data_IF_461717967420
#
_entry.id   IF_461717967420
#
_cell.length_a   1.000
_cell.length_b   1.000
_cell.length_c   1.000
_cell.angle_alpha   90.00
_cell.angle_beta   90.00
_cell.angle_gamma   90.00
#
_symmetry.space_group_name_H-M   'P 1'
#
loop_
_entity.id
_entity.type
_entity.pdbx_description
1 polymer ?
#
# COMPACT_ATOMS: atom_id res chain seq x y z
N UNK A 1 21.06 -41.16 2.51
CA UNK A 1 20.64 -40.20 1.49
C UNK A 1 20.22 -39.15 1.90
N UNK A 2 20.53 -38.09 1.67
CA UNK A 2 20.22 -36.70 2.49
C UNK A 2 19.30 -36.24 1.34
N UNK A 3 18.09 -36.24 1.96
CA UNK A 3 16.90 -35.19 0.64
C UNK A 3 17.38 -34.04 0.39
N UNK A 4 17.76 -33.69 -0.89
CA UNK A 4 18.02 -32.22 -1.46
C UNK A 4 17.14 -32.04 -1.72
N UNK A 5 16.58 -30.71 -1.06
CA UNK A 5 15.08 -29.99 -1.39
C UNK A 5 15.59 -29.98 -2.47
N UNK A 6 14.18 -30.13 -3.28
CA UNK A 6 13.66 -30.92 -4.56
C UNK A 6 14.04 -29.20 -5.56
N UNK A 7 15.00 -29.37 -6.45
CA UNK A 7 15.05 -28.28 -7.13
C UNK A 7 13.64 -27.53 -8.21
N UNK A 8 13.36 -26.48 -7.02
CA UNK A 8 12.35 -25.67 -7.22
C UNK A 8 12.14 -25.24 -8.49
N UNK A 9 11.40 -25.44 -9.94
CA UNK A 9 11.21 -25.56 -10.99
C UNK A 9 11.16 -23.65 -10.71
N UNK A 10 11.64 -22.42 -11.18
CA UNK A 10 11.51 -21.34 -11.08
C UNK A 10 10.29 -20.80 -11.63
N UNK A 11 10.18 -21.45 -12.66
CA UNK A 11 8.42 -21.08 -13.56
C UNK A 11 7.16 -21.68 -12.71
N UNK A 12 7.18 -22.73 -12.23
CA UNK A 12 5.95 -23.52 -11.08
C UNK A 12 5.84 -22.18 -10.11
N UNK A 13 7.31 -22.11 -9.52
CA UNK A 13 7.07 -21.01 -8.82
C UNK A 13 6.55 -19.83 -8.66
N UNK A 14 6.86 -19.23 -9.82
CA UNK A 14 6.39 -18.13 -9.96
C UNK A 14 5.21 -17.84 -10.56
N UNK A 15 4.58 -18.82 -11.57
CA UNK A 15 2.89 -19.41 -11.42
C UNK A 15 2.12 -19.44 -10.07
N UNK A 16 2.87 -20.46 -9.32
CA UNK A 16 2.12 -20.65 -7.87
C UNK A 16 2.43 -19.16 -6.83
N UNK A 17 2.81 -18.59 -6.86
CA UNK A 17 2.97 -17.55 -6.14
C UNK A 17 1.67 -16.58 -6.79
N UNK A 18 1.23 -16.20 -7.94
CA UNK A 18 0.00 -15.80 -8.48
C UNK A 18 -0.99 -16.34 -8.08
N UNK A 19 -1.26 -17.93 -7.81
CA UNK A 19 -2.12 -18.95 -7.39
C UNK A 19 -2.19 -18.59 -5.99
N UNK A 20 -1.47 -18.50 -4.73
CA UNK A 20 -1.24 -17.96 -3.74
C UNK A 20 -2.03 -16.56 -3.46
N UNK A 21 -1.13 -15.59 -4.31
CA UNK A 21 -1.51 -14.40 -3.96
C UNK A 21 -3.07 -14.04 -3.94
N UNK A 22 -4.23 -14.50 -5.27
CA UNK A 22 -5.16 -14.42 -5.57
C UNK A 22 -6.18 -15.39 -4.48
N UNK A 23 -5.21 -16.14 -4.18
CA UNK A 23 -5.82 -17.09 -2.86
C UNK A 23 -6.05 -16.30 -1.37
N UNK A 24 -4.89 -15.47 -1.17
CA UNK A 24 -4.60 -14.85 -0.01
C UNK A 24 -5.75 -13.78 0.11
N UNK A 25 -6.10 -13.22 -1.03
CA UNK A 25 -6.54 -11.62 -1.53
C UNK A 25 -8.45 -12.38 -1.27
N UNK A 26 -8.30 -13.72 -1.37
CA UNK A 26 -9.74 -14.25 -1.43
C UNK A 26 -10.09 -14.43 -0.14
N UNK A 27 -9.46 -15.10 0.37
CA UNK A 27 -9.82 -14.92 2.05
C UNK A 27 -10.02 -14.09 2.79
N UNK A 28 -8.94 -12.81 2.52
CA UNK A 28 -9.15 -11.85 2.97
C UNK A 28 -10.31 -11.20 2.69
N UNK A 29 -10.62 -11.06 1.26
CA UNK A 29 -12.20 -10.56 1.34
C UNK A 29 -13.65 -11.73 1.60
N UNK A 30 -13.09 -13.09 1.73
CA UNK A 30 -13.84 -13.96 2.23
C UNK A 30 -15.26 -13.65 3.35
N UNK A 31 -14.49 -13.02 4.54
CA UNK A 31 -15.07 -12.42 5.38
C UNK A 31 -14.89 -10.69 5.67
N UNK A 32 -15.74 -9.41 5.88
CA UNK A 32 -15.17 -8.41 6.26
C UNK A 32 -14.70 -7.99 7.05
N UNK A 33 -14.59 -8.90 8.71
CA UNK A 33 -13.69 -8.90 9.66
C UNK A 33 -12.48 -9.03 9.34
N UNK A 34 -12.03 -9.94 8.78
CA UNK A 34 -10.54 -10.23 8.40
C UNK A 34 -9.78 -9.03 7.03
N UNK A 35 -10.89 -8.00 6.45
CA UNK A 35 -10.12 -7.83 5.79
C UNK A 35 -9.52 -6.44 5.68
N UNK A 36 -8.41 -6.76 5.38
CA UNK A 36 -7.38 -5.55 5.63
C UNK A 36 -6.67 -5.35 4.08
N UNK A 37 -7.47 -4.34 3.83
CA UNK A 37 -7.30 -2.92 2.31
C UNK A 37 -5.83 -2.92 1.92
N UNK A 38 -4.57 -2.60 2.99
CA UNK A 38 -3.26 -2.47 3.26
C UNK A 38 -2.71 -3.57 2.37
N UNK A 39 -2.88 -4.99 2.83
CA UNK A 39 -2.20 -6.62 2.63
C UNK A 39 -3.36 -6.76 1.03
N UNK A 40 -3.95 -6.52 0.90
CA UNK A 40 -4.61 -6.73 -0.14
C UNK A 40 -4.18 -5.85 -1.56
N UNK A 41 -4.06 -4.89 -0.86
CA UNK A 41 -3.17 -3.35 -1.87
C UNK A 41 -1.76 -4.27 -2.37
N UNK A 42 -0.93 -4.36 -1.46
CA UNK A 42 0.49 -5.10 -1.47
C UNK A 42 0.66 -6.26 -2.27
N UNK A 43 -0.44 -7.00 -1.95
CA UNK A 43 -0.73 -8.61 -2.87
C UNK A 43 -0.70 -8.41 -4.65
N UNK A 44 -1.57 -7.33 -4.45
CA UNK A 44 -1.86 -6.69 -5.79
C UNK A 44 -0.62 -6.00 -6.68
N UNK A 45 -0.55 -4.91 -5.92
CA UNK A 45 0.77 -4.64 -5.93
C UNK A 45 1.92 -5.18 -6.87
N UNK A 46 2.45 -6.03 -5.75
CA UNK A 46 3.31 -7.14 -6.67
C UNK A 46 2.97 -8.24 -8.08
N UNK A 47 1.81 -7.55 -8.35
CA UNK A 47 1.65 -8.22 -10.03
C UNK A 47 1.29 -7.30 -10.90
N UNK A 48 1.29 -5.86 -10.94
CA UNK A 48 1.11 -4.82 -11.41
C UNK A 48 2.43 -4.70 -13.08
N UNK A 49 3.64 -4.95 -12.40
CA UNK A 49 4.61 -5.01 -13.38
C UNK A 49 5.15 -6.76 -13.61
N UNK A 50 4.40 -7.18 -13.20
CA UNK A 50 4.54 -8.92 -13.09
C UNK A 50 3.78 -10.10 -13.85
N UNK A 51 2.67 -9.64 -14.16
CA UNK A 51 1.89 -10.92 -15.01
C UNK A 51 2.57 -10.68 -16.54
N UNK A 52 3.34 -9.91 -17.41
CA UNK A 52 3.49 -9.70 -18.53
C UNK A 52 5.06 -10.65 -18.67
N UNK A 53 5.63 -10.23 -17.45
CA UNK A 53 7.05 -11.49 -16.99
C UNK A 53 6.52 -12.82 -16.76
N UNK A 54 5.33 -12.89 -16.20
CA UNK A 54 5.02 -14.62 -16.12
C UNK A 54 4.95 -15.10 -17.19
N UNK A 55 3.93 -14.37 -18.47
CA UNK A 55 3.35 -15.02 -19.71
C UNK A 55 4.80 -15.08 -20.37
N UNK A 56 5.58 -14.10 -20.52
CA UNK A 56 6.59 -14.44 -21.45
C UNK A 56 7.55 -15.29 -21.00
N UNK A 57 7.77 -15.48 -19.53
CA UNK A 57 8.44 -16.40 -18.98
C UNK A 57 7.84 -18.12 -19.63
N UNK A 58 6.65 -18.35 -19.28
CA UNK A 58 5.77 -19.44 -19.64
C UNK A 58 6.02 -19.08 -21.31
N UNK A 59 5.96 -18.26 -21.49
CA UNK A 59 5.41 -18.67 -23.44
C UNK A 59 7.20 -19.10 -23.68
N UNK A 60 8.01 -18.60 -23.34
CA UNK A 60 9.56 -18.61 -23.89
C UNK A 60 9.46 -19.91 -24.59
N UNK A 61 11.42 -20.32 -25.23
CA UNK A 61 11.25 -21.60 -25.88
C UNK A 61 11.89 -22.12 -24.37
N UNK A 62 11.91 -23.81 -24.07
CA UNK A 62 11.94 -24.35 -23.24
C UNK A 62 13.80 -24.11 -22.68
N UNK A 63 14.57 -23.66 -22.78
CA UNK A 63 16.24 -23.36 -22.12
C UNK A 63 15.74 -21.48 -22.14
N UNK A 64 14.77 -21.13 -22.12
CA UNK A 64 14.94 -19.94 -21.60
C UNK A 64 13.95 -19.81 -20.40
N UNK A 65 12.88 -20.71 -20.21
CA UNK A 65 11.66 -20.25 -19.59
C UNK A 65 12.31 -20.21 -18.20
N UNK A 66 13.38 -20.95 -17.01
CA UNK A 66 13.35 -20.94 -16.02
C UNK A 66 14.46 -19.88 -15.64
N UNK A 67 15.04 -19.34 -16.52
CA UNK A 67 15.77 -18.47 -17.00
C UNK A 67 15.36 -17.18 -16.60
N UNK A 68 14.03 -16.96 -17.15
CA UNK A 68 13.00 -15.79 -17.44
C UNK A 68 12.32 -15.89 -16.31
N UNK A 69 12.02 -16.61 -15.66
CA UNK A 69 11.01 -16.81 -14.51
C UNK A 69 11.94 -16.92 -13.10
N UNK A 70 13.14 -17.25 -13.46
CA UNK A 70 14.29 -16.37 -12.29
C UNK A 70 14.53 -15.22 -12.37
N UNK A 71 14.63 -14.58 -13.37
CA UNK A 71 15.17 -13.23 -13.39
C UNK A 71 13.86 -11.95 -12.93
N UNK A 72 12.72 -12.55 -13.07
CA UNK A 72 11.08 -12.18 -12.81
C UNK A 72 10.92 -12.17 -11.15
N UNK A 73 11.19 -13.11 -10.92
CA UNK A 73 11.06 -13.21 -9.03
C UNK A 73 12.36 -12.68 -8.24
N UNK A 74 13.59 -12.87 -8.91
CA UNK A 74 14.41 -11.88 -8.54
C UNK A 74 14.40 -10.31 -8.85
N UNK A 75 14.26 -10.03 -9.70
CA UNK A 75 13.21 -8.63 -9.81
C UNK A 75 12.15 -8.38 -8.84
N UNK A 76 11.08 -8.97 -8.83
CA UNK A 76 10.50 -8.90 -8.05
C UNK A 76 10.81 -8.46 -6.20
N UNK A 77 11.99 -9.22 -5.96
CA UNK A 77 12.35 -9.40 -4.76
C UNK A 77 13.48 -8.55 -4.59
N UNK A 78 14.08 -7.53 -5.39
CA UNK A 78 14.79 -6.38 -5.36
C UNK A 78 14.34 -5.04 -5.65
N UNK A 79 12.92 -4.87 -5.31
CA UNK A 79 12.09 -3.72 -4.81
C UNK A 79 12.11 -3.34 -3.43
N UNK A 80 12.96 -3.77 -2.58
CA UNK A 80 12.99 -3.89 -1.09
C UNK A 80 13.16 -5.05 -0.34
N UNK A 81 13.24 -4.96 0.56
CA UNK A 81 13.41 -6.10 1.92
C UNK A 81 11.69 -6.04 2.09
N UNK A 82 10.63 -5.28 2.25
CA UNK A 82 9.29 -5.16 2.15
C UNK A 82 8.49 -6.44 1.11
N UNK A 83 9.08 -5.94 0.17
CA UNK A 83 8.54 -6.66 -1.00
C UNK A 83 9.31 -7.94 -1.33
N UNK A 84 10.36 -8.12 -1.05
CA UNK A 84 11.68 -9.84 -1.08
C UNK A 84 10.38 -10.64 0.61
N UNK A 85 10.18 -9.77 1.66
CA UNK A 85 9.78 -10.36 2.61
C UNK A 85 8.01 -11.24 2.49
N UNK A 86 7.35 -9.58 1.66
CA UNK A 86 5.88 -10.44 1.19
C UNK A 86 5.94 -11.68 0.24
N UNK A 87 6.62 -12.09 -0.69
CA UNK A 87 7.00 -13.07 -1.67
C UNK A 87 7.31 -14.06 -0.79
N UNK A 88 7.89 -13.81 0.45
CA UNK A 88 7.93 -15.40 1.01
C UNK A 88 7.26 -15.92 1.94
N UNK A 89 6.16 -14.76 3.01
CA UNK A 89 4.84 -14.84 3.30
C UNK A 89 4.27 -16.01 2.49
N UNK A 90 4.17 -15.33 1.19
CA UNK A 90 3.07 -15.72 0.36
C UNK A 90 3.82 -17.55 -0.86
N UNK A 91 5.02 -17.70 -0.44
CA UNK A 91 5.59 -18.96 -0.39
C UNK A 91 7.00 -18.96 0.43
N UNK A 92 6.88 -19.65 1.45
CA UNK A 92 8.24 -20.24 2.16
C UNK A 92 9.35 -20.82 1.33
N UNK A 93 8.82 -21.54 0.82
CA UNK A 93 10.11 -22.03 -0.15
C UNK A 93 11.13 -20.95 -1.10
N UNK A 94 10.65 -19.82 -1.94
CA UNK A 94 10.94 -18.68 -1.83
C UNK A 94 12.44 -17.82 -0.84
N UNK A 95 12.55 -18.49 0.17
CA UNK A 95 13.68 -18.08 1.16
C UNK A 95 15.09 -18.17 0.89
N UNK A 96 15.38 -19.58 0.44
CA UNK A 96 16.59 -20.13 -0.15
C UNK A 96 16.79 -19.73 -1.37
N UNK A 97 15.88 -19.20 -2.18
CA UNK A 97 16.00 -19.44 -3.72
C UNK A 97 16.10 -17.59 -3.85
N UNK A 98 15.67 -16.50 -3.06
CA UNK A 98 15.76 -15.47 -2.84
C UNK A 98 17.17 -15.09 -1.90
N UNK A 99 17.73 -13.85 -3.08
CA UNK A 99 19.20 -13.53 -1.93
C UNK A 99 18.36 -12.74 -1.19
N UNK A 100 19.70 -12.35 0.06
CA UNK A 100 19.12 -11.13 1.12
C UNK A 100 18.37 -10.33 0.28
N UNK A 101 17.79 -9.43 0.41
CA UNK A 101 16.90 -7.79 0.32
C UNK A 101 18.35 -7.01 0.35
N UNK A 102 18.33 -6.06 -0.78
CA UNK A 102 19.65 -4.94 -0.66
C UNK A 102 18.98 -4.33 0.35
N UNK A 103 19.83 -3.73 0.98
CA UNK A 103 19.84 -2.46 2.20
C UNK A 103 19.08 -1.28 1.32
N UNK A 104 17.94 -1.02 2.13
CA UNK A 104 17.76 0.76 1.28
C UNK A 104 18.63 2.07 1.92
N UNK A 105 19.37 2.42 0.81
CA UNK A 105 19.95 3.24 1.18
C UNK A 105 19.45 4.44 1.72
N UNK A 106 20.03 5.12 3.10
CA UNK A 106 19.29 6.00 4.06
C UNK A 106 19.46 7.07 2.51
N UNK A 107 20.07 7.45 1.24
CA UNK A 107 19.93 8.45 0.63
C UNK A 107 20.55 8.00 -0.54
N UNK A 108 19.62 8.96 -2.10
CA UNK A 108 19.66 8.04 -3.19
C UNK A 108 20.21 9.76 -4.28
N UNK A 109 21.06 9.17 -5.06
CA UNK A 109 20.89 10.13 -6.56
C UNK A 109 19.74 9.94 -7.05
N UNK A 110 18.48 10.96 -7.77
CA UNK A 110 17.74 10.98 -8.89
C UNK A 110 18.50 11.00 -10.14
N UNK A 111 17.82 11.27 -10.98
CA UNK A 111 18.00 11.52 -12.15
C UNK A 111 18.75 12.47 -12.85
N UNK A 112 18.72 13.73 -11.65
CA UNK A 112 19.30 14.80 -12.12
C UNK A 112 20.60 15.17 -11.23
N UNK A 113 20.84 13.56 -10.55
CA UNK A 113 22.22 13.92 -9.62
C UNK A 113 21.97 14.42 -8.32
N UNK A 114 20.37 14.93 -7.96
CA UNK A 114 20.05 15.38 -6.58
C UNK A 114 19.83 14.58 -5.69
N UNK A 115 19.69 14.55 -4.36
CA UNK A 115 19.88 13.74 -3.08
C UNK A 115 18.33 13.56 -2.59
N UNK A 116 17.84 12.45 -2.99
CA UNK A 116 16.78 12.23 -2.27
C UNK A 116 17.03 10.96 -1.21
N UNK A 117 15.38 11.28 0.15
CA UNK A 117 16.10 10.76 1.34
C UNK A 117 15.46 9.16 0.86
N UNK A 118 16.06 8.12 1.50
CA UNK A 118 15.22 6.99 1.76
C UNK A 118 14.09 6.91 2.84
N UNK A 119 13.68 5.83 3.35
CA UNK A 119 12.97 5.65 4.50
C UNK A 119 14.26 5.47 5.50
N UNK A 120 13.83 5.77 6.98
CA UNK A 120 14.57 5.75 7.55
C UNK A 120 13.73 4.93 8.89
N UNK A 121 14.03 3.89 9.73
CA UNK A 121 13.78 3.88 11.05
C UNK A 121 13.43 4.53 11.92
N UNK A 122 12.52 4.91 12.88
CA UNK A 122 12.27 6.01 14.11
C UNK A 122 13.20 5.72 15.04
N UNK A 123 14.77 6.72 15.19
CA UNK A 123 15.21 6.30 16.64
C UNK A 123 15.02 7.53 17.18
N UNK A 124 16.10 7.91 18.21
CA UNK A 124 15.99 9.01 18.91
C UNK A 124 16.94 9.89 17.82
N UNK A 125 17.80 9.41 17.39
CA UNK A 125 18.72 9.89 16.35
C UNK A 125 18.32 10.92 15.35
N UNK A 126 17.00 9.80 14.80
CA UNK A 126 16.63 9.91 13.28
C UNK A 126 15.63 11.39 13.37
N UNK A 127 14.77 11.07 14.72
CA UNK A 127 14.00 11.94 15.27
C UNK A 127 14.48 14.00 15.58
N UNK A 128 16.04 13.54 16.48
CA UNK A 128 16.57 14.87 16.84
C UNK A 128 17.15 15.43 14.91
N UNK A 129 17.70 14.63 14.06
CA UNK A 129 17.66 14.78 12.52
C UNK A 129 16.99 15.64 12.23
N UNK A 130 15.41 14.79 12.26
CA UNK A 130 14.10 15.95 11.16
C UNK A 130 14.32 17.07 12.01
N UNK A 131 14.37 17.25 13.32
CA UNK A 131 14.02 18.47 14.01
C UNK A 131 14.66 19.57 13.62
N UNK A 132 16.15 19.27 12.76
CA UNK A 132 17.23 20.30 12.23
C UNK A 132 16.80 20.62 11.10
N UNK A 133 15.74 20.24 10.48
CA UNK A 133 15.47 20.27 9.24
C UNK A 133 13.93 20.90 9.10
N UNK A 134 13.53 20.29 10.45
CA UNK A 134 11.78 20.53 9.84
C UNK A 134 11.45 21.11 11.06
N UNK A 135 10.50 22.10 11.10
CA UNK A 135 9.79 22.22 12.44
C UNK A 135 8.30 21.53 12.67
N UNK A 136 8.63 20.04 13.47
CA UNK A 136 7.65 19.31 14.28
C UNK A 136 6.35 19.67 14.72
N UNK A 137 7.22 21.03 15.65
CA UNK A 137 6.27 21.48 16.66
C UNK A 137 5.33 22.23 16.12
N UNK A 138 5.24 22.85 14.90
CA UNK A 138 4.41 23.85 13.95
C UNK A 138 3.77 22.94 12.88
N UNK A 139 4.29 21.64 13.15
CA UNK A 139 3.75 20.49 11.76
C UNK A 139 2.13 20.06 11.91
N UNK A 140 1.56 20.18 10.86
CA UNK A 140 -0.20 20.08 11.16
C UNK A 140 -0.31 18.27 10.54
N UNK A 141 -1.16 17.58 10.97
CA UNK A 141 -1.30 16.35 10.62
C UNK A 141 -1.61 16.39 8.86
N UNK A 142 -1.77 15.91 7.78
CA UNK A 142 -2.04 16.36 6.62
C UNK A 142 -3.37 15.39 6.08
N UNK A 143 -2.64 14.17 6.63
CA UNK A 143 -3.85 13.12 6.18
C UNK A 143 -3.15 11.93 6.98
N UNK A 144 -4.02 10.86 7.61
CA UNK A 144 -4.18 9.60 8.62
C UNK A 144 -4.57 8.60 8.05
N UNK A 145 -4.00 7.57 8.41
CA UNK A 145 -4.72 6.22 7.76
C UNK A 145 -4.46 5.25 9.07
N UNK A 146 -5.78 4.34 9.25
CA UNK A 146 -5.45 3.83 10.47
C UNK A 146 -6.50 2.57 9.93
N UNK A 147 -5.47 1.41 9.88
CA UNK A 147 -5.98 -0.19 9.74
C UNK A 147 -5.80 -0.84 10.38
N UNK A 148 -7.04 -1.78 10.68
CA UNK A 148 -7.09 -3.16 11.51
C UNK A 148 -6.36 -4.17 10.65
N UNK A 149 -5.42 -4.70 11.43
CA UNK A 149 -4.23 -6.45 10.50
C UNK A 149 -4.38 -7.10 11.39
N UNK A 150 -4.07 -8.61 11.15
CA UNK A 150 -4.16 -9.53 11.76
C UNK A 150 -3.20 -9.39 13.31
N UNK A 151 -2.27 -8.35 13.51
CA UNK A 151 -1.15 -8.06 14.33
C UNK A 151 -1.85 -6.86 15.21
N UNK A 152 -2.87 -6.42 15.43
CA UNK A 152 -3.04 -5.14 16.19
C UNK A 152 -3.39 -3.89 14.69
N UNK A 153 -3.17 -2.89 14.80
CA UNK A 153 -3.03 -1.70 14.36
C UNK A 153 -2.28 -1.29 13.61
N UNK A 154 -2.37 -0.40 12.42
CA UNK A 154 -0.72 -0.11 11.20
C UNK A 154 -1.69 1.12 11.36
N UNK A 155 -0.75 2.44 11.67
CA UNK A 155 -1.06 3.62 11.18
C UNK A 155 -0.14 4.41 10.12
N UNK A 156 -0.78 5.18 9.53
CA UNK A 156 0.50 5.45 8.52
C UNK A 156 -0.13 7.00 8.34
N UNK A 157 0.75 8.23 9.01
CA UNK A 157 0.51 9.65 9.21
C UNK A 157 1.22 10.24 8.30
N UNK A 158 1.02 11.41 7.36
CA UNK A 158 1.29 12.50 6.62
C UNK A 158 1.38 13.63 7.50
N UNK A 159 2.25 13.94 8.06
CA UNK A 159 2.52 15.71 8.31
C UNK A 159 3.63 16.37 7.35
N UNK A 160 2.68 18.07 6.97
CA UNK A 160 2.92 19.17 6.49
C UNK A 160 3.53 20.03 7.22
N UNK A 161 4.97 19.68 7.61
CA UNK A 161 6.20 20.03 8.32
C UNK A 161 6.87 21.47 7.58
N UNK A 162 6.64 22.61 8.70
CA UNK A 162 7.56 24.00 8.09
C UNK A 162 8.99 23.57 8.11
N UNK A 163 9.57 23.90 7.10
CA UNK A 163 11.37 23.84 6.80
C UNK A 163 11.66 24.85 7.42
N UNK A 164 13.04 24.55 8.25
CA UNK A 164 13.98 25.07 8.74
C UNK A 164 15.22 25.95 7.88
N UNK A 165 15.24 25.04 6.88
CA UNK A 165 16.29 25.61 5.47
C UNK A 165 15.08 26.24 4.90
N UNK A 166 16.11 27.22 4.12
CA UNK A 166 15.45 28.11 3.17
C UNK A 166 15.48 27.49 1.45
N UNK A 167 14.60 27.23 0.93
CA UNK A 167 14.85 26.33 -0.75
C UNK A 167 14.94 27.47 -1.55
N UNK A 168 16.48 27.11 -2.10
CA UNK A 168 17.22 28.19 -3.54
C UNK A 168 16.06 28.73 -4.12
N UNK A 169 15.15 27.66 -4.64
CA UNK A 169 14.22 27.71 -5.16
C UNK A 169 12.62 27.76 -5.21
N UNK A 170 11.83 29.09 -5.79
CA UNK A 170 10.55 28.88 -5.58
C UNK A 170 10.06 27.76 -6.46
N UNK A 171 8.75 26.94 -6.04
CA UNK A 171 7.65 25.92 -7.04
C UNK A 171 7.47 26.57 -8.21
N UNK A 172 7.43 26.17 -9.12
CA UNK A 172 6.80 26.65 -10.51
C UNK A 172 5.56 26.26 -10.25
N UNK A 173 4.23 27.11 -10.61
CA UNK A 173 3.13 26.75 -10.22
C UNK A 173 3.07 25.84 -11.98
N UNK A 174 1.25 25.55 -11.74
CA UNK A 174 1.01 25.37 -13.59
C UNK A 174 0.56 26.48 -13.85
N UNK A 175 0.26 27.25 -13.44
CA UNK A 175 0.25 29.05 -14.66
C UNK A 175 1.46 29.60 -14.80
N UNK A 176 2.67 28.56 -14.32
CA UNK A 176 4.16 29.35 -14.63
C UNK A 176 4.69 30.38 -13.31
N UNK A 177 3.61 30.73 -12.90
CA UNK A 177 4.56 32.10 -11.50
C UNK A 177 5.27 30.81 -10.35
N UNK A 178 6.23 31.39 -9.41
CA UNK A 178 6.91 31.44 -9.08
C UNK A 178 6.19 31.45 -7.45
N UNK A 179 6.23 30.49 -6.41
CA UNK A 179 5.42 30.34 -5.46
C UNK A 179 6.30 29.86 -4.13
N UNK A 180 6.22 30.24 -3.07
CA UNK A 180 7.32 29.67 -2.01
C UNK A 180 6.63 27.73 -1.92
N UNK A 181 7.63 26.93 -1.32
CA UNK A 181 7.38 26.12 -1.17
C UNK A 181 6.34 25.83 -0.01
N UNK A 182 4.93 24.82 -0.13
CA UNK A 182 4.23 24.66 0.63
C UNK A 182 4.87 23.57 1.88
N UNK A 183 4.82 23.27 3.01
CA UNK A 183 5.20 22.81 3.93
C UNK A 183 5.68 21.02 3.60
N UNK A 184 6.68 20.59 3.94
CA UNK A 184 6.94 20.13 3.44
C UNK A 184 6.38 18.40 4.18
N UNK A 185 6.21 17.45 3.29
CA UNK A 185 5.51 16.08 3.48
C UNK A 185 6.40 15.18 4.26
N UNK A 186 6.18 14.61 5.50
CA UNK A 186 7.13 13.92 6.08
C UNK A 186 5.71 12.76 6.49
N UNK A 187 6.42 11.31 5.66
CA UNK A 187 5.55 10.31 6.04
C UNK A 187 5.82 9.59 6.75
N UNK A 188 5.16 9.11 7.79
CA UNK A 188 5.16 7.91 9.01
C UNK A 188 4.43 6.64 8.64
N UNK A 189 4.89 5.76 9.34
CA UNK A 189 4.41 4.51 9.29
C UNK A 189 4.40 3.53 10.29
N UNK A 190 3.87 3.88 11.60
CA UNK A 190 3.69 2.83 12.55
C UNK A 190 2.97 1.62 12.55
N UNK A 191 3.55 0.43 13.19
CA UNK A 191 3.48 -1.08 13.08
C UNK A 191 3.39 -1.13 14.35
N UNK A 192 2.53 -2.12 15.16
CA UNK A 192 1.94 -2.51 16.24
C UNK A 192 1.67 -1.19 17.22
N UNK A 193 0.40 -0.89 16.77
CA UNK A 193 -0.27 0.62 17.23
C UNK A 193 -1.20 -0.09 18.40
N UNK A 194 -0.61 0.12 19.75
CA UNK A 194 -1.46 -0.54 21.10
C UNK A 194 -2.17 0.69 21.05
N UNK A 195 -2.22 1.77 21.15
CA UNK A 195 -2.77 3.13 21.76
C UNK A 195 -2.88 4.04 20.52
N UNK A 196 -3.82 4.85 20.34
CA UNK A 196 -3.75 6.12 19.55
C UNK A 196 -4.96 6.88 20.00
N UNK A 197 -5.03 8.09 19.78
CA UNK A 197 -6.03 9.35 19.81
C UNK A 197 -5.51 10.23 18.81
N UNK A 198 -6.80 10.49 17.98
CA UNK A 198 -6.73 11.58 17.07
C UNK A 198 -7.85 12.88 16.75
N UNK A 199 -7.62 13.98 16.62
CA UNK A 199 -9.06 15.08 16.63
C UNK A 199 -8.12 16.06 15.59
N UNK A 200 -9.27 16.17 14.43
CA UNK A 200 -9.23 16.90 13.33
C UNK A 200 -8.75 18.28 14.00
N UNK A 201 -9.27 18.36 14.67
CA UNK A 201 -9.77 19.99 15.52
C UNK A 201 -8.03 20.46 16.24
N UNK A 202 -7.62 19.54 16.84
CA UNK A 202 -6.12 19.62 17.41
C UNK A 202 -5.21 18.52 16.49
N UNK A 203 -4.88 18.98 15.39
CA UNK A 203 -3.84 18.29 14.35
C UNK A 203 -2.82 19.03 14.70
N UNK A 204 -2.44 20.43 15.06
CA UNK A 204 -1.18 20.92 14.94
C UNK A 204 -0.55 20.75 15.84
N UNK A 205 0.86 20.68 15.81
CA UNK A 205 1.78 20.65 16.46
C UNK A 205 1.94 18.89 17.02
N UNK A 206 3.63 18.64 16.77
CA UNK A 206 3.51 16.98 16.56
C UNK A 206 5.14 16.99 17.38
N UNK A 207 5.19 16.02 18.34
CA UNK A 207 6.51 15.40 18.98
C UNK A 207 6.37 14.04 19.05
N UNK A 208 7.94 13.87 18.13
CA UNK A 208 8.04 12.05 18.35
C UNK A 208 8.78 11.83 19.41
N UNK A 209 8.41 11.14 20.08
CA UNK A 209 9.89 9.98 21.43
C UNK A 209 9.80 8.97 21.09
N UNK A 210 11.10 8.30 21.03
CA UNK A 210 11.32 7.00 20.71
C UNK A 210 11.97 6.40 22.30
N UNK A 211 11.82 5.45 22.86
CA UNK A 211 12.14 5.00 23.72
C UNK A 211 12.80 3.43 23.87
N UNK A 212 13.31 2.83 24.97
CA UNK A 212 13.55 1.72 24.79
C UNK A 212 12.17 0.43 25.00
N UNK A 213 11.66 1.16 25.16
CA UNK A 213 9.97 0.41 25.09
C UNK A 213 9.10 0.34 23.94
N UNK A 214 9.37 1.38 22.89
CA UNK A 214 8.96 1.91 21.60
C UNK A 214 8.87 3.05 21.28
N UNK A 215 8.01 3.58 20.79
CA UNK A 215 7.26 4.94 20.30
C UNK A 215 6.39 5.37 20.50
N UNK A 216 6.67 6.59 21.16
CA UNK A 216 5.63 7.13 21.00
C UNK A 216 5.45 8.81 20.30
N UNK A 217 4.29 9.23 19.85
CA UNK A 217 3.64 10.34 19.19
C UNK A 217 3.17 11.05 20.21
N UNK A 218 3.14 12.13 20.20
CA UNK A 218 2.11 12.99 20.54
C UNK A 218 1.73 14.24 19.17
N UNK A 219 0.49 14.71 18.83
CA UNK A 219 -0.57 15.26 18.16
C UNK A 219 -1.20 16.23 18.21
N UNK A 220 -1.06 17.60 18.33
CA UNK A 220 -1.51 18.39 19.14
C UNK A 220 -1.79 18.16 20.65
N UNK A 221 -2.44 18.76 21.35
CA UNK A 221 -2.98 18.56 22.79
C UNK A 221 -3.39 17.11 23.54
N UNK A 222 -4.28 16.50 22.59
CA UNK A 222 -4.98 15.31 23.40
C UNK A 222 -4.38 14.07 22.48
N UNK A 223 -4.11 14.71 21.20
CA UNK A 223 -3.26 13.29 20.60
C UNK A 223 -2.47 13.03 20.67
N UNK A 224 -2.47 11.05 20.81
CA UNK A 224 -1.47 10.67 20.93
C UNK A 224 -1.20 9.31 20.04
N UNK A 225 -0.31 8.34 19.70
CA UNK A 225 -0.09 7.56 19.46
C UNK A 225 1.56 6.33 20.15
N UNK A 226 0.85 4.90 20.53
CA UNK A 226 2.22 4.27 20.91
C UNK A 226 2.12 3.05 19.88
N UNK A 227 3.28 2.94 19.32
CA UNK A 227 3.85 1.71 18.55
C UNK A 227 4.90 1.55 18.75
N UNK A 228 5.31 -0.41 18.39
CA UNK A 228 6.47 -0.75 18.41
C UNK A 228 7.65 -0.43 17.42
N UNK A 229 7.42 -0.24 16.54
CA UNK A 229 7.85 0.16 15.45
C UNK A 229 7.30 1.20 14.46
N UNK A 230 8.59 1.65 14.03
CA UNK A 230 7.91 2.71 13.17
C UNK A 230 8.93 3.06 11.85
N UNK A 231 8.49 4.07 11.42
CA UNK A 231 9.91 4.68 10.10
C UNK A 231 9.44 5.75 9.18
N UNK A 232 10.23 6.52 8.66
CA UNK A 232 9.75 8.07 8.34
C UNK A 232 10.61 8.27 6.62
N UNK A 233 9.47 8.84 5.74
CA UNK A 233 10.02 8.93 4.67
C UNK A 233 9.66 10.79 4.80
N UNK A 234 10.61 11.75 4.30
CA UNK A 234 10.65 13.06 4.23
C UNK A 234 10.48 13.05 2.57
N UNK A 235 9.02 12.45 2.37
CA UNK A 235 9.27 13.43 0.48
C UNK A 235 9.18 14.79 0.50
N UNK A 236 10.03 15.18 0.52
CA UNK A 236 10.54 16.57 0.47
C UNK A 236 11.14 16.67 -0.88
N UNK A 237 10.69 17.54 -1.94
CA UNK A 237 11.72 17.43 -3.31
C UNK A 237 12.97 18.62 -3.23
N UNK A 238 12.76 19.37 -2.20
CA UNK A 238 13.92 19.96 -1.56
C UNK A 238 14.73 19.56 -0.56
N UNK A 239 14.60 18.31 -0.16
CA UNK A 239 15.26 17.39 0.94
C UNK A 239 16.88 17.84 0.07
N UNK A 240 17.14 17.40 -0.66
CA UNK A 240 18.45 17.83 -1.27
C UNK A 240 19.69 19.02 -0.53
N UNK A 241 18.63 19.70 -0.28
CA UNK A 241 19.65 21.60 0.80
C UNK A 241 19.10 21.46 1.68
N UNK A 242 18.34 20.44 2.71
CA UNK A 242 18.66 19.72 4.07
C UNK A 242 19.94 19.38 4.81
N UNK A 243 20.24 19.43 5.60
CA UNK A 243 21.66 19.80 6.69
C UNK A 243 21.44 17.71 6.49
N UNK A 244 20.57 17.14 6.74
CA UNK A 244 20.45 15.96 6.63
C UNK A 244 20.94 15.31 5.19
N UNK A 245 20.66 15.98 3.69
CA UNK A 245 21.35 15.85 2.77
C UNK A 245 22.64 15.98 2.68
N UNK A 246 23.74 16.98 3.31
CA UNK A 246 24.87 17.23 3.33
C UNK A 246 25.45 16.48 3.69
N UNK A 247 24.75 15.93 5.35
CA UNK A 247 25.72 14.97 5.83
C UNK A 247 25.70 13.70 4.97
N UNK A 248 24.48 13.21 4.29
CA UNK A 248 24.70 11.92 3.97
C UNK A 248 25.24 11.76 2.37
N UNK A 249 25.63 13.47 1.89
CA UNK A 249 26.52 13.83 0.16
C UNK A 249 27.99 12.81 0.13
N UNK A 250 28.80 12.80 1.38
CA UNK A 250 29.63 11.49 1.17
C UNK A 250 29.45 10.48 1.10
N UNK A 251 28.67 10.10 1.76
CA UNK A 251 28.67 8.65 1.47
C UNK A 251 27.65 8.00 0.56
N UNK A 252 26.86 8.85 -0.53
CA UNK A 252 25.96 8.66 -1.55
C UNK A 252 26.63 8.48 -2.96
N UNK A 253 26.57 7.11 -3.50
CA UNK A 253 27.50 7.02 -4.84
C UNK A 253 26.55 7.92 -5.57
N UNK A 254 27.85 8.46 -6.16
CA UNK A 254 27.28 8.98 -7.79
C UNK A 254 26.72 8.43 -8.75
N UNK A 255 27.15 6.94 -8.95
CA UNK A 255 26.95 5.80 -9.98
C UNK A 255 25.39 5.54 -8.94
N UNK A 256 24.43 5.74 -9.87
CA UNK A 256 23.19 4.83 -9.66
C UNK A 256 23.69 3.50 -9.52
N UNK A 257 22.96 2.75 -7.99
CA UNK A 257 23.34 1.28 -8.74
C UNK A 257 21.79 0.78 -9.55
N UNK A 258 22.87 0.07 -10.21
CA UNK A 258 22.17 -0.14 -11.30
C UNK A 258 21.08 -1.83 -10.79
N UNK A 259 20.16 -1.13 -11.11
CA UNK A 259 18.67 -1.83 -10.26
C UNK A 259 18.62 -3.04 -11.38
N UNK A 260 18.15 -4.15 -11.38
CA UNK A 260 17.99 -5.51 -12.15
C UNK A 260 17.09 -4.79 -12.86
N UNK A 261 17.42 -4.96 -14.78
CA UNK A 261 16.29 -4.36 -15.77
C UNK A 261 15.12 -5.36 -15.26
N UNK A 262 14.47 -4.97 -15.42
CA UNK A 262 12.94 -5.51 -15.53
C UNK A 262 13.19 -6.79 -16.61
N UNK A 263 12.85 -8.11 -16.42
CA UNK A 263 12.47 -9.12 -17.49
C UNK A 263 12.11 -8.22 -18.75
N UNK A 264 12.97 -8.02 -20.09
CA UNK A 264 12.40 -7.79 -21.15
C UNK A 264 11.65 -8.73 -21.23
N UNK A 265 10.69 -8.21 -21.55
CA UNK A 265 9.42 -9.10 -22.34
C UNK A 265 9.46 -9.39 -23.62
N UNK A 266 9.56 -10.56 -24.18
CA UNK A 266 9.67 -11.10 -25.05
C UNK A 266 8.60 -10.60 -25.97
N UNK A 267 8.67 -10.87 -27.16
CA UNK A 267 7.53 -10.81 -28.14
C UNK A 267 6.22 -11.43 -28.10
N UNK A 268 5.51 -11.19 -26.90
CA UNK A 268 4.35 -12.18 -26.67
C UNK A 268 3.34 -11.84 -28.24
N UNK A 269 2.73 -13.51 -28.78
CA UNK A 269 1.73 -13.28 -29.58
C UNK A 269 0.41 -12.05 -29.23
N UNK A 270 -0.24 -11.72 -30.08
CA UNK A 270 -1.49 -10.93 -29.78
C UNK A 270 -2.58 -11.41 -28.84
N UNK A 271 -2.78 -12.74 -28.79
CA UNK A 271 -3.36 -13.29 -28.00
C UNK A 271 -2.65 -13.50 -26.77
N UNK A 272 -1.39 -13.69 -26.33
CA UNK A 272 -0.50 -14.15 -25.07
C UNK A 272 -0.81 -12.68 -24.39
N UNK A 273 -0.54 -11.74 -25.40
CA UNK A 273 -0.42 -10.24 -24.95
C UNK A 273 -2.11 -9.80 -23.98
N UNK A 274 -3.12 -10.09 -24.85
CA UNK A 274 -4.43 -9.92 -24.37
C UNK A 274 -5.06 -10.45 -23.04
N UNK A 275 -4.74 -11.88 -22.84
CA UNK A 275 -4.46 -12.69 -21.89
C UNK A 275 -4.15 -11.84 -20.74
N UNK A 276 -2.90 -11.52 -20.85
CA UNK A 276 -1.84 -10.52 -19.97
C UNK A 276 -2.59 -9.48 -19.69
N UNK A 277 -3.01 -9.04 -20.38
CA UNK A 277 -3.52 -7.15 -19.94
C UNK A 277 -4.94 -7.44 -19.99
N UNK A 278 -5.89 -8.22 -19.41
CA UNK A 278 -7.03 -9.05 -18.96
C UNK A 278 -7.11 -8.99 -17.88
N UNK A 279 -6.04 -10.25 -17.60
CA UNK A 279 -5.38 -10.32 -16.14
C UNK A 279 -5.28 -9.19 -15.26
N UNK A 280 -3.83 -8.48 -15.84
CA UNK A 280 -3.39 -7.21 -15.22
C UNK A 280 -4.80 -6.52 -14.82
N UNK A 281 -5.38 -6.64 -15.92
CA UNK A 281 -6.76 -5.31 -15.84
C UNK A 281 -7.69 -5.75 -14.04
N UNK A 282 -7.72 -6.75 -14.24
CA UNK A 282 -8.15 -7.52 -12.76
C UNK A 282 -7.36 -7.53 -11.17
N UNK A 283 -5.96 -7.51 -11.64
CA UNK A 283 -4.98 -7.25 -10.26
C UNK A 283 -5.25 -5.79 -10.12
N UNK A 284 -5.25 -4.83 -11.23
CA UNK A 284 -5.46 -3.91 -11.40
C UNK A 284 -6.56 -3.18 -10.43
N UNK A 285 -7.98 -3.50 -10.46
CA UNK A 285 -8.48 -3.34 -9.62
C UNK A 285 -8.33 -3.77 -7.76
N UNK A 286 -8.18 -4.95 -8.01
CA UNK A 286 -8.00 -5.52 -6.76
C UNK A 286 -6.57 -4.71 -6.03
N UNK A 287 -5.81 -3.98 -6.69
CA UNK A 287 -4.89 -2.91 -6.32
C UNK A 287 -5.58 -1.49 -5.84
N UNK A 288 -5.94 -1.52 -6.39
CA UNK A 288 -6.92 0.02 -6.43
C UNK A 288 -7.72 0.04 -4.79
N UNK A 289 -8.15 -1.06 -4.60
CA UNK A 289 -9.01 -1.13 -2.78
C UNK A 289 -7.47 -0.29 -2.44
N UNK A 290 -6.67 -0.89 -2.00
CA UNK A 290 -5.51 -0.99 -1.15
C UNK A 290 -5.41 0.42 -1.53
N UNK A 291 -5.29 1.09 -2.58
CA UNK A 291 -4.63 2.86 -2.57
C UNK A 291 -5.86 3.63 -2.50
N UNK A 292 -7.40 3.39 -2.30
CA UNK A 292 -8.80 4.21 -2.46
C UNK A 292 -9.69 2.98 -1.46
N UNK A 293 -9.76 3.33 -0.47
CA UNK A 293 -10.39 2.42 0.81
C UNK A 293 -11.48 2.91 0.26
N UNK A 294 -12.13 3.79 -0.33
CA UNK A 294 -13.46 4.23 -0.61
C UNK A 294 -13.90 3.32 -1.80
N UNK A 295 -13.36 2.42 -2.86
CA UNK A 295 -13.23 1.59 -3.65
C UNK A 295 -13.84 -0.10 -2.57
N UNK A 296 -13.58 0.08 -1.60
CA UNK A 296 -13.49 -1.43 -0.33
C UNK A 296 -14.87 -1.89 -0.73
N UNK A 297 -15.92 -1.29 -0.94
CA UNK A 297 -17.12 -2.17 -0.67
C UNK A 297 -17.52 -1.83 -2.13
N UNK A 298 -17.27 -1.38 -3.22
CA UNK A 298 -17.20 -1.56 -4.68
C UNK A 298 -17.23 -2.14 -5.88
N UNK A 299 -15.54 -2.83 -5.14
CA UNK A 299 -15.02 -3.84 -5.85
C UNK A 299 -15.16 -4.58 -5.62
N UNK A 300 -15.60 -5.74 -6.41
CA UNK A 300 -16.60 -7.26 -5.86
C UNK A 300 -15.25 -8.28 -6.04
N UNK A 301 -14.17 -7.58 -5.23
CA UNK A 301 -12.60 -8.94 -4.99
C UNK A 301 -13.55 -10.52 -4.49
N UNK A 302 -14.31 -10.58 -4.35
CA UNK A 302 -14.58 -12.36 -4.42
C UNK A 302 -14.77 -12.87 -5.89
N UNK A 303 -15.73 -11.83 -6.97
CA UNK A 303 -15.78 -12.45 -8.25
C UNK A 303 -14.39 -12.11 -8.86
N UNK A 304 -13.91 -10.95 -8.40
CA UNK A 304 -12.45 -10.75 -9.33
C UNK A 304 -11.17 -11.70 -8.97
N UNK A 305 -11.53 -12.16 -7.47
CA UNK A 305 -11.02 -13.68 -7.62
C UNK A 305 -11.37 -15.12 -7.73
N UNK A 306 -12.53 -15.35 -8.23
CA UNK A 306 -13.03 -16.52 -8.72
C UNK A 306 -12.62 -16.38 -10.02
N UNK A 307 -12.75 -15.32 -10.80
CA UNK A 307 -12.36 -15.29 -11.94
C UNK A 307 -10.95 -15.53 -12.19
N UNK A 308 -9.86 -14.99 -11.22
CA UNK A 308 -8.50 -15.04 -11.75
C UNK A 308 -8.09 -16.24 -10.79
N UNK A 309 -8.92 -17.47 -10.41
CA UNK A 309 -8.59 -18.60 -8.97
C UNK A 309 -7.78 -19.54 -10.06
N UNK A 310 -6.71 -19.87 -10.04
CA UNK A 310 -5.61 -20.81 -10.60
C UNK A 310 -5.14 -20.29 -11.91
N UNK A 311 -4.92 -18.43 -12.05
CA UNK A 311 -4.69 -18.30 -12.99
C UNK A 311 -3.23 -18.43 -12.97
N UNK A 312 -2.51 -18.29 -12.97
CA UNK A 312 -1.03 -19.00 -12.95
C UNK A 312 -0.81 -20.38 -13.17
N UNK A 313 -1.48 -21.20 -12.66
CA UNK A 313 -1.60 -22.33 -13.56
C UNK A 313 -1.97 -22.73 -14.82
N UNK A 314 -3.25 -21.80 -15.22
CA UNK A 314 -3.45 -21.87 -16.18
C UNK A 314 -2.64 -21.52 -17.23
N UNK A 315 -1.85 -20.17 -17.03
CA UNK A 315 -1.11 -19.64 -17.66
C UNK A 315 0.17 -20.97 -18.05
N UNK A 316 0.58 -21.50 -16.88
CA UNK A 316 1.00 -22.92 -17.64
C UNK A 316 1.12 -23.75 -18.29
N UNK A 317 -0.65 -24.08 -18.31
CA UNK A 317 -1.27 -25.22 -19.03
C UNK A 317 -1.49 -24.73 -20.31
N UNK A 318 -1.78 -23.33 -20.70
CA UNK A 318 -2.06 -22.90 -21.79
C UNK A 318 -0.63 -22.74 -22.83
N UNK A 319 0.52 -22.17 -21.59
CA UNK A 319 1.85 -22.62 -22.10
C UNK A 319 2.73 -23.61 -22.73
N UNK A 320 1.92 -24.77 -22.41
CA UNK A 320 2.44 -26.46 -22.82
C UNK A 320 2.02 -26.56 -24.20
N UNK A 321 1.21 -26.07 -24.87
CA UNK A 321 0.60 -25.80 -25.80
C UNK A 321 1.53 -25.00 -27.12
N UNK A 322 1.60 -25.43 -28.11
CA UNK A 322 2.67 -24.81 -29.16
C UNK A 322 1.77 -24.07 -30.18
N UNK A 323 2.28 -23.18 -31.37
CA UNK A 323 1.53 -22.27 -32.81
C UNK A 323 0.23 -22.15 -32.31
N UNK A 324 -0.89 -22.11 -33.07
CA UNK A 324 -1.82 -21.82 -33.45
C UNK A 324 -2.80 -22.64 -31.93
N UNK A 325 -2.55 -23.75 -31.50
CA UNK A 325 -3.00 -24.32 -30.14
C UNK A 325 -2.70 -23.44 -29.11
N UNK A 326 -1.71 -23.19 -28.87
CA UNK A 326 -1.16 -21.80 -27.73
C UNK A 326 -2.12 -20.72 -27.85
N UNK A 327 -1.69 -19.77 -28.87
CA UNK A 327 -2.52 -19.19 -28.95
C UNK A 327 -4.41 -19.36 -29.01
N UNK A 328 -4.97 -20.26 -29.42
CA UNK A 328 -6.06 -20.55 -28.99
C UNK A 328 -6.47 -21.37 -27.60
N UNK A 329 -5.31 -21.38 -26.94
CA UNK A 329 -5.90 -21.71 -25.17
C UNK A 329 -5.30 -19.82 -24.39
N UNK A 330 -4.22 -19.04 -24.83
CA UNK A 330 -4.57 -17.73 -24.45
C UNK A 330 -5.41 -17.26 -25.04
N UNK A 331 -6.54 -17.62 -25.96
CA UNK A 331 -7.80 -16.76 -26.55
C UNK A 331 -8.69 -16.88 -25.63
N UNK A 332 -8.89 -18.56 -24.67
CA UNK A 332 -9.99 -19.03 -23.93
C UNK A 332 -9.63 -18.20 -22.72
N UNK A 333 -8.31 -17.89 -21.94
CA UNK A 333 -8.26 -17.42 -20.68
C UNK A 333 -8.40 -15.62 -21.09
N UNK A 334 -7.83 -15.15 -21.94
CA UNK A 334 -8.66 -13.79 -22.49
C UNK A 334 -10.16 -13.66 -22.40
N UNK A 335 -10.91 -14.55 -22.89
CA UNK A 335 -12.54 -14.33 -23.04
C UNK A 335 -13.07 -14.53 -21.44
N UNK A 336 -12.25 -15.80 -20.74
CA UNK A 336 -12.21 -16.11 -19.30
C UNK A 336 -12.38 -14.33 -18.45
N UNK A 337 -11.09 -13.92 -18.35
CA UNK A 337 -10.48 -12.01 -17.86
C UNK A 337 -10.59 -11.30 -17.87
N UNK A 338 -11.22 -11.01 -19.26
CA UNK A 338 -11.57 -9.52 -19.94
C UNK A 338 -12.84 -9.01 -19.08
N UNK A 339 -14.24 -9.78 -18.82
CA UNK A 339 -14.93 -9.21 -18.23
C UNK A 339 -14.29 -8.83 -16.62
N UNK A 340 -14.37 -7.19 -16.71
CA UNK A 340 -13.95 -7.05 -15.25
C UNK A 340 -15.66 -6.97 -14.31
N UNK A 341 -16.12 -7.72 -13.42
CA UNK A 341 -17.40 -7.35 -12.43
C UNK A 341 -17.52 -5.91 -12.50
N UNK A 342 -18.85 -5.89 -12.62
CA UNK A 342 -19.16 -4.70 -12.51
C UNK A 342 -19.02 -3.95 -11.19
N UNK A 343 -18.53 -2.72 -10.62
CA UNK A 343 -18.91 -2.13 -9.42
C UNK A 343 -19.90 -2.37 -8.55
N UNK A 344 -20.17 -2.92 -7.29
CA UNK A 344 -21.02 -2.65 -6.47
C UNK A 344 -21.91 -1.82 -6.06
N UNK A 345 -22.82 -1.24 -5.95
CA UNK A 345 -23.14 0.00 -5.28
C UNK A 345 -22.37 0.04 -3.53
N UNK A 346 -21.98 0.34 -3.36
CA UNK A 346 -21.36 0.62 -1.88
C UNK A 346 -22.69 0.54 -0.70
N UNK A 347 -22.70 -0.79 -0.13
CA UNK A 347 -23.23 -0.82 1.56
C UNK A 347 -23.14 0.54 1.97
N UNK A 348 -24.03 1.10 2.57
CA UNK A 348 -23.96 1.79 3.69
C UNK A 348 -23.59 1.92 4.85
N UNK A 349 -23.05 2.46 6.01
CA UNK A 349 -22.63 2.29 7.19
C UNK A 349 -23.88 2.64 7.75
N UNK A 350 -25.01 1.62 8.25
CA UNK A 350 -26.14 1.52 9.06
C UNK A 350 -25.56 1.66 10.63
N UNK A 351 -26.60 1.86 11.25
CA UNK A 351 -26.98 1.99 12.81
C UNK A 351 -27.23 0.47 13.06
N UNK A 352 -25.95 -0.04 14.27
CA UNK A 352 -25.71 -1.53 14.63
C UNK A 352 -24.48 -1.86 14.74
N UNK A 353 -24.57 -2.95 15.22
CA UNK A 353 -22.99 -3.54 15.57
C UNK A 353 -22.08 -3.60 13.91
N UNK A 354 -20.79 -3.28 14.25
CA UNK A 354 -19.87 -2.99 13.00
C UNK A 354 -18.66 -3.49 14.00
N UNK A 355 -17.58 -3.50 12.85
CA UNK A 355 -16.13 -3.85 13.56
C UNK A 355 -15.65 -2.89 12.03
N UNK A 356 -14.80 -1.71 12.79
CA UNK A 356 -14.14 -0.74 11.84
C UNK A 356 -12.69 -2.10 11.70
N UNK A 357 -12.88 -1.54 10.75
CA UNK A 357 -11.34 -2.32 9.69
C UNK A 357 -10.45 -0.94 9.17
N UNK A 358 -10.85 -0.28 8.17
CA UNK A 358 -10.36 1.49 8.38
C UNK A 358 -10.88 2.24 8.08
N UNK A 359 -9.94 3.51 8.77
CA UNK A 359 -9.98 4.84 8.93
C UNK A 359 -9.16 5.73 7.75
N UNK A 360 -9.35 6.75 7.44
CA UNK A 360 -8.54 7.90 6.54
C UNK A 360 -9.10 8.88 6.72
N UNK A 361 -8.31 10.01 6.92
CA UNK A 361 -8.50 11.29 7.41
C UNK A 361 -7.53 12.33 6.15
N UNK A 362 -8.04 13.31 5.37
CA UNK A 362 -7.04 13.85 4.48
C UNK A 362 -7.61 15.61 5.02
N UNK A 363 -6.85 16.07 5.10
CA UNK A 363 -6.60 17.64 5.31
C UNK A 363 -7.24 18.31 4.30
N UNK A 364 -8.02 19.49 3.78
CA UNK A 364 -7.99 20.14 2.71
C UNK A 364 -6.55 20.78 2.12
N UNK A 365 -6.24 21.06 1.04
CA UNK A 365 -4.86 20.99 0.56
C UNK A 365 -4.84 21.17 -1.09
N UNK A 366 -3.55 21.88 -1.77
CA UNK A 366 -3.42 22.28 -3.02
C UNK A 366 -2.11 21.87 -3.69
N UNK A 367 -1.69 20.51 -3.25
CA UNK A 367 -0.47 20.22 -3.63
C UNK A 367 -0.31 19.88 -4.89
N UNK A 368 0.58 19.89 -5.86
CA UNK A 368 0.56 20.58 -7.18
C UNK A 368 0.04 21.38 -8.17
N UNK A 369 -0.54 22.29 -7.13
CA UNK A 369 -1.79 23.17 -7.69
C UNK A 369 -3.35 22.70 -8.20
N UNK A 370 -3.42 21.20 -7.21
CA UNK A 370 -4.48 20.54 -7.62
C UNK A 370 -5.33 20.75 -5.90
N UNK A 371 -6.40 21.41 -5.66
CA UNK A 371 -7.08 21.93 -4.70
C UNK A 371 -7.70 20.30 -4.61
N UNK A 372 -7.73 19.74 -3.09
CA UNK A 372 -8.51 18.65 -2.88
C UNK A 372 -9.33 19.09 -1.45
N UNK A 373 -10.40 18.87 -1.37
CA UNK A 373 -10.97 18.82 -0.19
C UNK A 373 -11.00 18.18 0.60
N UNK A 374 -11.05 18.46 1.79
CA UNK A 374 -10.80 17.38 2.98
C UNK A 374 -12.07 16.12 3.01
N UNK A 375 -11.45 14.78 3.43
CA UNK A 375 -12.25 13.79 3.27
C UNK A 375 -11.76 13.08 4.44
N UNK A 376 -13.31 12.37 4.93
CA UNK A 376 -13.17 10.69 5.82
C UNK A 376 -13.19 9.78 5.01
N UNK A 377 -12.76 8.57 5.44
CA UNK A 377 -13.14 6.92 4.48
C UNK A 377 -13.37 6.14 5.57
N UNK A 378 -14.36 5.67 5.93
CA UNK A 378 -15.25 4.18 7.01
C UNK A 378 -15.16 3.31 6.10
N UNK A 379 -14.57 2.70 6.46
CA UNK A 379 -14.35 1.35 6.07
C UNK A 379 -14.63 -0.03 7.34
N UNK A 380 -15.88 -0.63 7.49
CA UNK A 380 -16.43 -1.49 8.35
C UNK A 380 -16.95 -2.73 7.63
N UNK A 381 -16.73 -3.76 8.58
CA UNK A 381 -17.54 -5.06 8.40
C UNK A 381 -18.90 -4.88 8.82
N UNK A 382 -20.11 -5.07 8.24
CA UNK A 382 -21.46 -5.08 9.18
C UNK A 382 -22.04 -6.29 8.72
N UNK A 383 -22.82 -6.93 10.22
CA UNK A 383 -23.58 -7.74 9.50
C UNK A 383 -24.22 -8.17 8.12
N UNK A 384 -24.48 -9.42 7.55
CA UNK A 384 -25.47 -10.13 6.43
C UNK A 384 -26.99 -9.94 6.86
N UNK A 385 -27.50 -10.66 6.33
CA UNK A 385 -29.41 -10.52 6.44
C UNK A 385 -29.44 -12.03 7.42
N UNK A 386 -28.00 -12.70 7.06
CA UNK A 386 -28.07 -14.46 7.99
C UNK A 386 -26.73 -13.81 9.29
N UNK A 387 -27.35 -13.87 10.21
CA UNK A 387 -26.53 -13.32 11.50
C UNK A 387 -25.33 -14.48 11.40
N UNK A 388 -25.09 -15.71 10.96
CA UNK A 388 -24.34 -17.06 11.37
C UNK A 388 -23.47 -16.28 9.47
N UNK A 389 -23.94 -15.83 8.14
CA UNK A 389 -23.43 -15.58 7.48
C UNK A 389 -21.86 -14.60 7.58
N UNK A 390 -21.18 -14.53 6.63
CA UNK A 390 -19.82 -13.81 6.64
C UNK A 390 -20.89 -11.94 6.34
N UNK A 391 -19.72 -11.31 7.44
CA UNK A 391 -19.75 -9.81 7.63
C UNK A 391 -19.46 -9.82 6.10
N UNK A 392 -20.51 -8.03 5.71
CA UNK A 392 -19.93 -7.72 4.39
C UNK A 392 -19.45 -6.41 4.81
N UNK A 393 -18.67 -5.82 3.61
CA UNK A 393 -18.02 -4.51 3.51
C UNK A 393 -18.91 -3.40 3.72
N UNK A 394 -18.65 -2.50 4.32
CA UNK A 394 -19.69 -1.38 4.31
C UNK A 394 -18.52 -0.07 4.50
N UNK A 395 -18.96 0.94 3.36
CA UNK A 395 -18.55 2.55 3.27
C UNK A 395 -18.94 3.69 4.00
N UNK A 396 -18.49 3.92 3.88
CA UNK A 396 -18.87 5.76 4.09
C UNK A 396 -18.12 6.69 3.71
N UNK A 397 -17.66 7.43 2.53
CA UNK A 397 -17.14 8.63 2.78
C UNK A 397 -17.90 9.82 3.23
N UNK A 398 -16.78 11.15 3.92
CA UNK A 398 -17.37 12.04 3.97
C UNK A 398 -16.85 13.41 3.66
N UNK A 399 -17.16 13.98 2.64
CA UNK A 399 -16.54 14.84 1.71
C UNK A 399 -16.40 15.87 2.94
N UNK A 400 -15.92 16.88 3.11
CA UNK A 400 -15.27 17.87 4.08
C UNK A 400 -16.03 17.77 5.49
N UNK A 401 -15.44 17.05 6.09
CA UNK A 401 -15.82 16.57 7.27
C UNK A 401 -16.07 17.52 8.48
N UNK A 402 -16.79 18.21 8.90
CA UNK A 402 -16.61 19.19 9.72
C UNK A 402 -16.02 18.83 11.55
N UNK A 403 -15.84 17.75 11.03
CA UNK A 403 -15.41 17.06 12.75
C UNK A 403 -15.08 15.67 12.78
N UNK A 404 -13.93 15.14 12.96
CA UNK A 404 -13.20 13.58 12.98
C UNK A 404 -12.39 13.65 14.38
N UNK A 405 -13.04 12.21 14.95
CA UNK A 405 -11.95 12.41 16.12
C UNK A 405 -12.39 10.22 16.32
N UNK A 406 -11.24 10.36 16.65
CA UNK A 406 -10.83 8.89 16.43
C UNK A 406 -9.95 8.36 17.50
N UNK A 407 -10.19 7.24 18.54
CA UNK A 407 -8.80 6.66 19.29
C UNK A 407 -9.42 4.72 19.05
N UNK A 408 -8.23 4.08 19.34
CA UNK A 408 -8.06 2.80 19.32
C UNK A 408 -9.40 1.63 19.75
N UNK A 409 -9.96 2.64 20.96
CA UNK A 409 -11.19 1.60 21.57
C UNK A 409 -11.82 1.55 20.27
N UNK A 410 -12.48 2.34 19.26
CA UNK A 410 -12.88 2.15 18.16
C UNK A 410 -12.92 1.27 17.05
N UNK A 411 -11.57 0.37 17.45
CA UNK A 411 -11.40 -0.59 16.24
C UNK A 411 -11.39 -2.26 17.46
N UNK A 412 -11.75 -2.18 18.47
CA UNK A 412 -11.42 -2.84 19.56
C UNK A 412 -12.75 -4.03 19.09
N UNK A 413 -12.70 -5.10 18.48
CA UNK A 413 -13.90 -5.96 18.59
C UNK A 413 -14.96 -6.08 17.50
N UNK A 414 -16.21 -6.26 18.00
CA UNK A 414 -17.42 -5.61 17.71
C UNK A 414 -18.17 -4.67 18.74
N UNK A 415 -18.37 -3.84 18.00
CA UNK A 415 -18.69 -2.32 18.30
C UNK A 415 -20.13 -1.77 17.85
N UNK A 416 -21.00 -0.94 18.62
CA UNK A 416 -22.11 -0.43 18.08
C UNK A 416 -21.98 0.71 17.36
N UNK A 417 -22.65 1.25 16.16
CA UNK A 417 -22.26 2.24 15.71
C UNK A 417 -23.65 2.92 15.66
N UNK A 418 -24.09 4.03 16.55
CA UNK A 418 -24.95 5.23 15.84
C UNK A 418 -24.89 5.97 14.90
N UNK A 419 -25.82 6.12 14.03
CA UNK A 419 -25.79 6.63 13.05
C UNK A 419 -27.52 7.76 13.18
N UNK A 420 -26.96 9.27 13.41
CA UNK A 420 -27.99 10.40 13.79
C UNK A 420 -27.91 11.57 12.05
N UNK A 421 -28.99 11.52 11.69
CA UNK A 421 -28.61 11.73 10.24
C UNK A 421 -27.84 11.50 9.54
N UNK A 422 -26.29 12.27 9.42
CA UNK A 422 -25.36 12.14 8.71
C UNK A 422 -23.97 11.95 10.08
N UNK A 423 -24.49 12.10 10.71
CA UNK A 423 -23.28 11.47 12.04
C UNK A 423 -22.89 10.66 12.54
N UNK A 424 -21.72 9.92 12.14
CA UNK A 424 -21.37 8.17 12.55
C UNK A 424 -20.95 8.36 13.34
N UNK A 425 -20.89 7.56 14.97
CA UNK A 425 -20.61 7.62 16.21
C UNK A 425 -20.24 6.19 16.51
N UNK A 426 -19.24 5.74 17.63
CA UNK A 426 -19.64 4.48 18.32
C UNK A 426 -18.87 5.62 19.46
N UNK A 427 -19.75 5.67 20.65
CA UNK A 427 -19.86 6.23 22.02
C UNK A 427 -18.79 7.27 22.15
N UNK A 428 -17.49 7.25 22.88
CA UNK A 428 -16.57 8.30 22.83
C UNK A 428 -15.28 7.90 21.65
N UNK A 429 -15.37 7.39 21.47
CA UNK A 429 -14.08 6.79 20.85
C UNK A 429 -14.14 7.02 19.55
N UNK A 430 -15.35 7.27 18.66
CA UNK A 430 -15.11 7.34 17.24
C UNK A 430 -16.38 8.86 17.27
N UNK A 431 -16.13 9.15 16.10
CA UNK A 431 -17.15 10.31 15.86
C UNK A 431 -16.49 10.74 14.47
N UNK A 432 -17.91 11.01 13.80
CA UNK A 432 -17.39 11.71 12.09
C UNK A 432 -19.06 12.51 11.42
N UNK A 433 -18.65 14.13 11.64
CA UNK A 433 -19.75 14.74 11.18
C UNK A 433 -19.25 15.08 9.79
N UNK A 434 -20.55 15.46 8.67
CA UNK A 434 -20.53 16.12 7.53
C UNK A 434 -20.49 17.81 7.89
N UNK A 435 -20.46 18.01 6.79
CA UNK A 435 -20.82 19.52 6.63
C UNK A 435 -22.01 19.36 6.47
N UNK A 436 -22.82 20.17 7.75
CA UNK A 436 -23.83 20.65 7.45
C UNK A 436 -24.59 21.72 6.12
#
# INVERSE_FOLDING_TARGET
MRHTPGVISPLETFAGLLDRSVAEVAELAADARNFDPVRVGRIADIWDNNIFPLVSAASAVRPLRSGRARAGLLWMADLGAARRQLLIDLDPALAGFLPAARPEPSARRDYRGELRPGSFPLTAEVVRGLSVDYDLAAAAVRSMTVSATATGLRMHLTLAAPRRFQPSTGRVAVDGSRKPWPPAPLMFTFDGVTEFGFDAEDRVGVAVTCTDTGLAVALGREGHLRADEGTVWPDDPQWHESAAARAADPGTPHDRPQRREPVRAAILSAQQKAAARALHTLMLQVRLVGYYPHLAAAVPLNEICRIAAVAGSAILTASAHRGPARDKAFAALEEQWRHVPPKLPAAPIGSGPIMLRFVSYTEPHDDYDVARPSSAVVVAAVPGEDPAGPWHRAVKEITQPSRLRIAGGAFAGEQRVRRDADVLSIDDTFAVHPHG
#
